data_IF_692751256175
#
_entry.id   IF_692751256175
#
_cell.length_a   1.000
_cell.length_b   1.000
_cell.length_c   1.000
_cell.angle_alpha   90.00
_cell.angle_beta   90.00
_cell.angle_gamma   90.00
#
_symmetry.space_group_name_H-M   'P 1'
#
loop_
_entity.id
_entity.type
_entity.pdbx_description
1 polymer ?
#
# COMPACT_ATOMS: atom_id res chain seq x y z
N UNK A 1 -108.06 -10.17 26.56
CA UNK A 1 -107.92 -10.49 27.80
C UNK A 1 -106.21 -10.08 28.00
N UNK A 2 -105.73 -9.60 29.41
CA UNK A 2 -106.71 -8.39 29.80
C UNK A 2 -105.14 -6.94 29.41
N UNK A 3 -106.74 -5.98 29.63
CA UNK A 3 -105.63 -4.67 29.25
C UNK A 3 -105.70 -3.90 31.37
N UNK A 4 -104.88 -3.48 31.45
CA UNK A 4 -105.23 -2.33 32.95
C UNK A 4 -104.72 -1.01 32.63
N UNK A 5 -104.80 -0.37 31.97
CA UNK A 5 -103.88 1.07 31.96
C UNK A 5 -104.74 1.82 33.46
N UNK A 6 -103.62 2.57 34.06
CA UNK A 6 -103.45 3.23 35.80
C UNK A 6 -102.53 4.80 35.31
N UNK A 7 -103.29 5.96 35.56
CA UNK A 7 -103.10 7.33 35.42
C UNK A 7 -102.84 7.69 36.60
N UNK A 8 -101.63 8.42 37.38
CA UNK A 8 -101.67 9.13 38.92
C UNK A 8 -100.82 10.61 38.10
N UNK A 9 -101.26 11.55 38.64
CA UNK A 9 -100.50 13.06 38.11
C UNK A 9 -99.68 13.65 39.41
N UNK A 10 -99.38 14.28 39.59
CA UNK A 10 -98.52 15.32 40.18
C UNK A 10 -97.36 16.52 39.40
N UNK A 11 -97.71 17.64 40.10
CA UNK A 11 -97.21 18.89 39.34
C UNK A 11 -96.08 19.45 39.90
N UNK A 12 -95.22 19.75 38.61
CA UNK A 12 -94.41 20.74 39.23
C UNK A 12 -92.77 20.77 39.68
N UNK A 13 -91.55 21.46 39.29
CA UNK A 13 -91.55 22.50 38.41
C UNK A 13 -90.23 22.31 37.67
N UNK A 14 -90.34 23.44 36.53
CA UNK A 14 -89.16 23.85 35.40
C UNK A 14 -87.81 23.81 36.27
N UNK A 15 -86.51 23.72 36.16
CA UNK A 15 -86.24 24.89 35.63
C UNK A 15 -84.66 24.40 35.11
N UNK A 16 -84.22 25.30 34.13
CA UNK A 16 -82.54 25.78 33.37
C UNK A 16 -82.38 25.25 32.16
N UNK A 17 -82.67 25.78 31.09
CA UNK A 17 -81.94 25.58 29.88
C UNK A 17 -80.23 25.92 30.42
N UNK A 18 -79.20 25.09 30.37
CA UNK A 18 -77.83 24.72 30.81
C UNK A 18 -77.32 24.91 28.89
N UNK A 19 -76.34 25.96 29.03
CA UNK A 19 -76.09 26.08 27.17
C UNK A 19 -75.06 24.86 26.80
N UNK A 20 -75.63 24.16 25.34
CA UNK A 20 -75.10 23.59 24.66
C UNK A 20 -74.13 23.63 24.17
N UNK A 21 -73.00 25.08 24.50
CA UNK A 21 -71.87 25.73 24.40
C UNK A 21 -70.76 24.96 24.96
N UNK A 22 -71.00 24.56 25.93
CA UNK A 22 -69.72 24.05 26.79
C UNK A 22 -69.28 22.30 25.44
N UNK A 23 -69.79 21.90 25.25
CA UNK A 23 -69.59 19.95 25.03
C UNK A 23 -68.84 20.28 23.26
N UNK A 24 -69.25 21.33 22.75
CA UNK A 24 -68.61 21.50 21.18
C UNK A 24 -67.00 22.23 21.27
N UNK A 25 -66.97 23.02 23.13
CA UNK A 25 -65.89 23.34 23.12
C UNK A 25 -64.61 22.24 23.57
N UNK A 26 -65.20 21.34 23.89
CA UNK A 26 -64.46 20.43 24.30
C UNK A 26 -64.29 19.03 23.43
N UNK A 27 -64.82 19.13 22.74
CA UNK A 27 -64.29 18.37 21.14
C UNK A 27 -63.86 18.95 20.44
N UNK A 28 -63.80 19.93 20.24
CA UNK A 28 -62.68 21.03 19.41
C UNK A 28 -60.99 20.70 20.31
N UNK A 29 -61.17 21.19 21.70
CA UNK A 29 -60.23 21.01 22.34
C UNK A 29 -59.04 19.60 22.36
N UNK A 30 -60.20 18.87 22.40
CA UNK A 30 -59.69 17.19 22.35
C UNK A 30 -58.68 16.96 20.28
N UNK A 31 -59.90 17.30 19.91
CA UNK A 31 -59.47 17.26 18.55
C UNK A 31 -57.93 18.27 18.18
N UNK A 32 -57.97 19.28 18.78
CA UNK A 32 -56.37 19.93 18.45
C UNK A 32 -55.59 19.73 18.95
N UNK A 33 -55.56 18.99 20.45
CA UNK A 33 -54.99 18.11 21.12
C UNK A 33 -54.24 16.76 20.60
N UNK A 34 -55.20 16.18 19.82
CA UNK A 34 -54.26 14.98 19.25
C UNK A 34 -53.73 14.85 17.53
N UNK A 35 -54.29 16.27 17.37
CA UNK A 35 -53.26 17.02 15.85
C UNK A 35 -52.12 17.31 16.64
N UNK A 36 -52.13 17.81 17.18
CA UNK A 36 -50.61 18.05 17.49
C UNK A 36 -50.16 17.58 18.53
N UNK A 37 -50.38 16.33 18.93
CA UNK A 37 -49.98 15.12 19.46
C UNK A 37 -49.17 14.47 17.94
N UNK A 38 -49.74 14.04 17.00
CA UNK A 38 -50.16 13.42 15.93
C UNK A 38 -48.83 14.29 15.47
N UNK A 39 -48.78 15.79 14.86
CA UNK A 39 -47.72 16.34 14.16
C UNK A 39 -46.40 16.54 14.97
N UNK A 40 -46.45 16.09 16.32
CA UNK A 40 -44.97 16.06 17.10
C UNK A 40 -44.51 14.97 17.02
N UNK A 41 -45.36 14.25 16.71
CA UNK A 41 -45.04 12.41 16.88
C UNK A 41 -44.51 12.43 15.18
N UNK A 42 -44.91 13.06 14.71
CA UNK A 42 -44.33 13.31 12.37
C UNK A 42 -43.29 13.72 12.76
N UNK A 43 -43.02 15.44 13.53
CA UNK A 43 -41.58 15.81 13.42
C UNK A 43 -40.49 14.95 14.60
N UNK A 44 -41.14 14.28 15.38
CA UNK A 44 -39.89 13.67 16.14
C UNK A 44 -39.55 12.44 15.36
N UNK A 45 -40.31 11.17 14.52
CA UNK A 45 -40.00 10.41 13.38
C UNK A 45 -38.91 10.95 12.07
N UNK A 46 -39.50 12.16 11.43
CA UNK A 46 -38.69 12.99 11.07
C UNK A 46 -37.37 13.05 11.02
N UNK A 47 -37.49 13.59 12.48
CA UNK A 47 -36.08 14.04 13.22
C UNK A 47 -35.12 12.72 13.58
N UNK A 48 -35.72 11.62 14.07
CA UNK A 48 -35.13 10.13 14.15
C UNK A 48 -34.53 9.91 12.58
N UNK A 49 -35.11 10.08 11.98
CA UNK A 49 -34.65 9.31 10.41
C UNK A 49 -33.76 10.48 9.78
N UNK A 50 -33.93 11.67 10.05
CA UNK A 50 -32.84 12.45 9.55
C UNK A 50 -31.39 12.53 10.29
N UNK A 51 -31.23 12.27 11.58
CA UNK A 51 -30.20 11.49 12.77
C UNK A 51 -29.67 9.91 12.01
N UNK A 52 -30.75 8.78 11.81
CA UNK A 52 -30.03 7.89 11.41
C UNK A 52 -29.42 8.10 9.89
N UNK A 53 -30.10 8.87 8.84
CA UNK A 53 -29.50 9.14 7.64
C UNK A 53 -28.21 9.81 7.78
N UNK A 54 -27.99 11.09 8.31
CA UNK A 54 -26.71 11.26 8.94
C UNK A 54 -25.52 10.76 9.43
N UNK A 55 -25.99 9.93 10.60
CA UNK A 55 -25.13 8.77 10.92
C UNK A 55 -24.75 7.55 9.90
N UNK A 56 -25.41 6.80 9.04
CA UNK A 56 -25.30 6.15 8.23
C UNK A 56 -24.20 6.81 7.02
N UNK A 57 -24.55 8.20 6.67
CA UNK A 57 -23.68 8.78 5.89
C UNK A 57 -22.63 9.03 6.02
N UNK A 58 -22.53 9.17 7.71
CA UNK A 58 -20.78 9.99 8.51
C UNK A 58 -20.07 8.52 8.77
N UNK A 59 -20.59 7.00 8.83
CA UNK A 59 -19.87 5.77 8.93
C UNK A 59 -19.42 5.38 7.45
N UNK A 60 -19.73 6.08 6.41
CA UNK A 60 -19.62 5.33 5.25
C UNK A 60 -18.26 5.94 4.11
N UNK A 61 -17.98 6.71 4.57
CA UNK A 61 -16.56 7.49 3.89
C UNK A 61 -15.79 6.59 4.27
N UNK A 62 -15.45 5.35 3.12
CA UNK A 62 -14.12 4.33 3.49
C UNK A 62 -13.21 5.16 2.74
N UNK A 63 -12.07 5.21 2.81
CA UNK A 63 -11.25 5.90 2.36
C UNK A 63 -11.14 5.52 1.17
N UNK A 64 -10.64 6.79 0.30
CA UNK A 64 -10.32 6.50 -0.80
C UNK A 64 -9.29 5.50 -1.51
N UNK A 65 -9.80 4.75 -2.51
CA UNK A 65 -8.80 3.40 -2.43
C UNK A 65 -7.17 4.23 -3.66
N UNK A 66 -6.55 4.36 -3.23
CA UNK A 66 -5.49 5.07 -3.52
C UNK A 66 -4.29 4.21 -4.20
N UNK A 67 -3.31 4.41 -5.17
CA UNK A 67 -1.94 3.58 -5.38
C UNK A 67 -1.26 4.64 -6.12
N UNK A 68 0.00 4.87 -5.40
CA UNK A 68 0.65 5.63 -5.55
C UNK A 68 2.27 5.28 -6.09
N UNK A 69 2.65 5.39 -6.86
CA UNK A 69 4.33 5.42 -7.67
C UNK A 69 5.15 6.39 -7.56
N UNK A 70 6.38 6.05 -7.14
CA UNK A 70 7.45 6.79 -7.39
C UNK A 70 7.78 7.20 -8.87
N UNK A 71 8.20 7.83 -9.57
CA UNK A 71 8.37 8.50 -10.95
C UNK A 71 7.28 8.26 -11.33
N UNK A 72 7.34 8.53 -13.16
CA UNK A 72 6.03 8.65 -13.88
C UNK A 72 6.03 7.24 -14.48
N UNK A 73 6.11 6.24 -13.66
CA UNK A 73 5.59 4.58 -13.80
C UNK A 73 4.63 4.70 -14.34
N UNK A 74 3.48 4.49 -15.12
CA UNK A 74 2.17 4.90 -15.37
C UNK A 74 1.54 3.39 -15.47
N UNK A 75 2.73 2.00 -16.00
CA UNK A 75 2.63 0.90 -15.94
C UNK A 75 2.80 0.60 -14.57
N UNK A 76 3.19 0.57 -13.51
CA UNK A 76 3.09 0.20 -11.92
C UNK A 76 1.80 0.33 -11.76
N UNK A 77 0.96 1.92 -11.72
CA UNK A 77 -0.18 2.98 -11.31
C UNK A 77 -1.37 2.06 -12.15
N UNK A 78 -1.50 1.72 -13.38
CA UNK A 78 -2.34 1.02 -14.06
C UNK A 78 -2.23 -0.44 -13.63
N UNK A 79 -1.33 -1.20 -13.71
CA UNK A 79 -1.40 -2.78 -13.18
C UNK A 79 -2.00 -2.86 -11.36
N UNK A 80 -1.47 -2.06 -10.46
CA UNK A 80 -2.24 -2.01 -9.10
C UNK A 80 -4.05 -1.19 -9.39
N UNK A 81 -4.22 -0.66 -10.91
CA UNK A 81 -5.65 0.23 -10.44
C UNK A 81 -6.24 -1.49 -10.85
N UNK A 82 -5.97 -2.21 -11.75
CA UNK A 82 -6.34 -3.59 -12.69
C UNK A 82 -6.82 -4.47 -11.63
N UNK A 83 -5.78 -4.66 -10.83
CA UNK A 83 -5.86 -5.76 -9.42
C UNK A 83 -7.18 -5.52 -8.54
N UNK A 84 -7.00 -3.98 -8.34
CA UNK A 84 -8.32 -3.57 -7.54
C UNK A 84 -9.58 -3.81 -8.10
N UNK A 85 -9.64 -3.57 -9.51
CA UNK A 85 -11.00 -3.84 -10.22
C UNK A 85 -11.24 -5.11 -10.63
N UNK A 86 -10.07 -6.23 -10.85
CA UNK A 86 -10.32 -7.64 -11.13
C UNK A 86 -11.03 -8.40 -10.24
N UNK A 87 -9.88 -7.91 -8.93
CA UNK A 87 -10.17 -8.79 -7.73
C UNK A 87 -10.97 -8.43 -6.73
N UNK A 88 -12.52 -9.05 -6.24
CA UNK A 88 -13.57 -8.57 -5.06
C UNK A 88 -12.54 -9.22 -4.17
N UNK A 89 -11.56 -10.29 -3.80
CA UNK A 89 -10.77 -10.28 -2.63
C UNK A 89 -9.30 -9.82 -2.44
N UNK A 90 -9.03 -8.91 -3.28
CA UNK A 90 -7.29 -8.15 -3.80
C UNK A 90 -7.72 -7.34 -2.41
N UNK A 91 -6.32 -7.28 -1.84
CA UNK A 91 -5.40 -6.83 -0.87
C UNK A 91 -4.18 -5.63 -1.07
N UNK A 92 -4.52 -4.41 -0.19
CA UNK A 92 -3.56 -3.51 -0.43
C UNK A 92 -2.48 -4.26 -1.16
N UNK A 93 -1.81 -4.97 0.08
CA UNK A 93 -0.49 -5.60 -0.63
C UNK A 93 -0.47 -6.55 -2.10
N UNK A 94 -1.53 -6.66 -2.58
CA UNK A 94 -1.86 -7.26 -3.60
C UNK A 94 -1.62 -6.52 -5.30
N UNK A 95 -1.66 -4.79 -4.36
CA UNK A 95 -1.66 -3.74 -5.23
C UNK A 95 -0.73 -3.25 -5.71
N UNK A 96 0.25 -3.24 -4.81
CA UNK A 96 1.50 -3.10 -4.76
C UNK A 96 3.03 -3.76 -4.91
N UNK A 97 2.30 -4.93 -5.36
CA UNK A 97 3.46 -6.28 -6.01
C UNK A 97 2.92 -6.44 -7.47
N UNK A 98 1.47 -5.82 -7.43
CA UNK A 98 1.36 -5.85 -9.01
C UNK A 98 1.82 -5.22 -9.43
N UNK A 99 1.82 -3.76 -9.09
CA UNK A 99 2.59 -2.44 -9.65
C UNK A 99 3.68 -2.57 -9.63
N UNK A 100 4.45 -2.87 -8.65
CA UNK A 100 6.09 -3.31 -8.92
C UNK A 100 6.55 -4.06 -9.98
N UNK A 101 5.90 -5.75 -9.26
CA UNK A 101 5.98 -6.77 -10.71
C UNK A 101 5.57 -6.16 -12.33
N UNK A 102 4.93 -5.24 -13.00
CA UNK A 102 4.91 -4.83 -13.81
C UNK A 102 6.02 -3.66 -14.10
N UNK A 103 6.87 -3.55 -13.20
CA UNK A 103 8.07 -2.44 -13.69
C UNK A 103 9.36 -3.41 -13.77
N UNK A 104 9.21 -4.77 -13.05
CA UNK A 104 10.01 -5.52 -13.07
C UNK A 104 10.27 -6.47 -14.69
N UNK A 105 9.19 -6.52 -15.65
CA UNK A 105 8.48 -7.16 -16.16
C UNK A 105 9.02 -6.07 -17.15
N UNK A 106 8.53 -4.92 -17.35
CA UNK A 106 8.21 -3.88 -18.25
C UNK A 106 9.59 -2.74 -18.46
N UNK A 107 10.65 -2.98 -17.50
CA UNK A 107 12.09 -2.64 -17.59
C UNK A 107 11.93 -1.15 -17.76
N UNK A 108 10.93 -0.68 -16.99
CA UNK A 108 10.25 0.91 -16.83
C UNK A 108 10.69 2.39 -17.44
N UNK A 109 12.21 1.88 -16.76
CA UNK A 109 13.10 3.28 -16.98
C UNK A 109 14.93 1.96 -17.38
N UNK A 110 14.84 0.94 -16.99
CA UNK A 110 15.80 -0.19 -16.99
C UNK A 110 16.64 -0.16 -15.72
N UNK A 111 16.21 0.83 -14.15
CA UNK A 111 16.86 0.52 -13.28
C UNK A 111 15.86 -0.56 -12.00
N UNK A 112 14.66 -1.58 -13.07
CA UNK A 112 14.04 -2.25 -11.90
C UNK A 112 14.15 -3.26 -12.87
N UNK A 113 14.13 -4.49 -12.42
CA UNK A 113 13.92 -5.94 -13.04
C UNK A 113 15.45 -6.27 -13.82
N UNK A 114 15.29 -7.20 -14.38
CA UNK A 114 16.17 -7.56 -14.88
C UNK A 114 16.70 -7.07 -15.94
N UNK A 115 18.20 -7.04 -16.66
CA UNK A 115 18.69 -6.76 -17.76
C UNK A 115 19.28 -4.94 -17.14
N UNK A 116 19.50 -5.03 -16.66
CA UNK A 116 19.90 -3.27 -16.19
C UNK A 116 20.90 -3.66 -14.75
N UNK A 117 21.25 -2.00 -14.99
CA UNK A 117 22.83 -1.90 -13.96
C UNK A 117 23.36 -3.33 -13.56
N UNK A 118 24.79 -3.23 -14.43
CA UNK A 118 25.32 -5.16 -14.34
C UNK A 118 26.45 -4.38 -13.47
N UNK A 119 26.28 -5.23 -12.11
CA UNK A 119 27.64 -5.13 -10.93
C UNK A 119 29.27 -4.78 -11.67
N UNK A 120 29.95 -5.18 -10.88
CA UNK A 120 31.69 -5.23 -11.68
C UNK A 120 31.75 -6.16 -12.22
N UNK A 121 31.22 -7.38 -11.54
CA UNK A 121 31.47 -8.85 -12.95
C UNK A 121 30.78 -8.53 -13.82
N UNK A 122 29.57 -7.76 -14.00
CA UNK A 122 28.64 -7.92 -15.23
C UNK A 122 27.47 -8.73 -15.01
N UNK A 123 27.06 -9.31 -13.57
CA UNK A 123 26.02 -9.78 -12.88
C UNK A 123 25.01 -8.67 -13.04
N UNK A 124 24.08 -8.44 -13.30
CA UNK A 124 22.71 -7.81 -12.46
C UNK A 124 22.22 -8.81 -11.18
N UNK A 125 22.25 -8.27 -10.47
CA UNK A 125 20.97 -8.53 -9.05
C UNK A 125 20.05 -7.38 -8.33
N UNK A 126 19.15 -8.49 -7.76
CA UNK A 126 18.31 -7.45 -7.34
C UNK A 126 17.22 -7.28 -5.87
N UNK A 127 17.14 -6.36 -5.83
CA UNK A 127 16.88 -5.94 -4.26
C UNK A 127 14.97 -5.45 -4.27
N UNK A 128 14.80 -6.04 -3.55
CA UNK A 128 13.15 -5.67 -3.30
C UNK A 128 12.58 -6.33 -1.94
N UNK A 129 11.63 -5.30 -1.74
CA UNK A 129 10.98 -5.86 0.02
C UNK A 129 9.20 -4.95 -0.31
N UNK A 130 8.29 -5.78 0.37
CA UNK A 130 6.88 -5.62 0.77
C UNK A 130 6.75 -5.60 1.95
N UNK A 131 5.32 -4.71 2.35
CA UNK A 131 5.32 -4.54 3.73
C UNK A 131 3.79 -4.41 4.05
N UNK A 132 2.99 -5.29 4.76
CA UNK A 132 1.71 -4.89 5.01
C UNK A 132 1.79 -4.29 6.09
N UNK A 133 1.11 -2.62 5.97
CA UNK A 133 1.07 -1.92 6.72
C UNK A 133 0.20 -2.26 8.07
N UNK A 134 -1.18 -3.37 8.20
CA UNK A 134 -2.17 -3.46 9.21
C UNK A 134 -1.18 -4.54 10.05
N UNK A 135 -0.44 -5.63 9.47
CA UNK A 135 0.13 -6.48 10.46
C UNK A 135 1.19 -6.19 10.90
N UNK A 136 2.12 -5.06 10.07
CA UNK A 136 3.65 -4.81 10.03
C UNK A 136 4.48 -5.98 9.44
N UNK A 137 3.98 -7.25 9.27
CA UNK A 137 4.35 -8.20 8.37
C UNK A 137 5.40 -7.68 7.19
N UNK A 138 6.76 -7.87 6.92
CA UNK A 138 7.43 -7.56 5.84
C UNK A 138 7.99 -8.38 4.98
N UNK A 139 8.63 -8.38 4.30
CA UNK A 139 9.47 -9.58 3.56
C UNK A 139 10.47 -9.23 2.44
N UNK A 140 11.65 -9.10 2.54
CA UNK A 140 12.82 -8.85 1.68
C UNK A 140 13.98 -9.80 0.99
N UNK A 141 14.17 -9.41 0.16
CA UNK A 141 15.54 -10.14 -0.54
C UNK A 141 16.41 -8.78 -1.01
N UNK A 142 17.94 -9.03 -0.97
CA UNK A 142 18.76 -8.50 -1.18
C UNK A 142 19.95 -9.00 -2.04
N UNK A 143 20.34 -8.36 -2.61
CA UNK A 143 21.83 -8.98 -4.36
C UNK A 143 20.77 -10.54 -4.28
N UNK A 144 19.41 -10.62 -4.97
CA UNK A 144 18.90 -11.94 -5.52
C UNK A 144 19.46 -12.39 -6.60
N UNK A 145 19.65 -13.58 -6.85
CA UNK A 145 20.03 -14.14 -8.10
C UNK A 145 19.14 -14.09 -8.80
N UNK A 146 19.47 -14.70 -10.29
CA UNK A 146 18.64 -15.41 -11.12
C UNK A 146 17.11 -15.64 -11.23
N UNK A 147 16.62 -14.95 -10.21
CA UNK A 147 14.96 -14.97 -10.52
C UNK A 147 14.35 -13.35 -10.60
N UNK A 148 13.86 -13.12 -12.00
CA UNK A 148 13.43 -11.98 -12.04
C UNK A 148 12.34 -11.45 -11.37
N UNK A 149 11.12 -12.07 -10.93
CA UNK A 149 10.19 -11.31 -9.58
C UNK A 149 10.52 -11.18 -8.14
N UNK A 150 11.93 -10.22 -8.02
CA UNK A 150 12.15 -10.23 -7.19
C UNK A 150 10.77 -10.14 -6.08
N UNK A 151 9.92 -9.07 -6.39
CA UNK A 151 9.29 -8.44 -5.27
C UNK A 151 8.10 -9.68 -4.76
N UNK A 152 7.86 -10.59 -5.83
CA UNK A 152 7.37 -12.18 -5.70
C UNK A 152 8.09 -12.79 -4.64
N UNK A 153 9.40 -13.17 -4.91
CA UNK A 153 10.25 -13.52 -3.64
C UNK A 153 10.51 -13.02 -2.24
N UNK A 154 10.13 -11.89 -2.02
CA UNK A 154 10.24 -10.97 -1.00
C UNK A 154 8.78 -10.74 -0.03
N UNK A 155 7.91 -11.26 -1.11
CA UNK A 155 6.40 -11.48 -0.35
C UNK A 155 6.28 -12.86 -0.24
N UNK A 156 7.15 -13.54 -0.55
CA UNK A 156 6.89 -15.32 -0.30
C UNK A 156 8.05 -14.77 0.81
N UNK A 157 9.20 -14.35 0.67
CA UNK A 157 9.62 -14.27 2.74
C UNK A 157 8.74 -13.88 3.60
N UNK A 158 7.91 -12.47 3.75
CA UNK A 158 6.90 -12.46 3.96
C UNK A 158 6.13 -13.54 4.99
N UNK A 159 5.26 -14.14 3.65
CA UNK A 159 4.01 -15.03 4.14
C UNK A 159 4.73 -16.41 4.23
N UNK A 160 5.78 -16.85 3.91
CA UNK A 160 6.45 -18.30 4.38
C UNK A 160 7.47 -18.48 5.15
N UNK A 161 7.98 -17.54 6.01
CA UNK A 161 9.01 -17.74 7.13
C UNK A 161 8.78 -16.56 8.36
N UNK A 162 9.53 -16.58 9.04
CA UNK A 162 9.42 -15.92 10.33
C UNK A 162 10.59 -14.49 10.28
N UNK A 163 11.45 -14.70 9.33
CA UNK A 163 12.20 -13.64 9.06
C UNK A 163 11.95 -12.88 7.78
N UNK A 164 12.16 -11.35 8.42
CA UNK A 164 11.86 -10.18 7.18
C UNK A 164 12.57 -10.09 5.86
N UNK A 165 14.25 -10.46 6.09
CA UNK A 165 14.76 -10.59 4.60
C UNK A 165 15.66 -11.39 4.68
N UNK A 166 16.09 -12.12 3.15
CA UNK A 166 17.03 -13.40 2.52
C UNK A 166 17.59 -12.51 1.31
N UNK A 167 18.96 -13.26 1.56
CA UNK A 167 19.64 -12.15 0.52
C UNK A 167 20.60 -13.18 -0.25
N UNK A 168 21.54 -12.79 -1.40
CA UNK A 168 22.26 -13.76 -2.42
C UNK A 168 21.46 -15.00 -2.79
N UNK A 169 22.31 -15.80 -3.48
CA UNK A 169 21.98 -17.23 -3.98
C UNK A 169 21.16 -17.70 -3.26
N UNK A 170 20.87 -17.82 -1.80
CA UNK A 170 20.35 -18.25 -0.80
C UNK A 170 18.93 -18.05 -1.27
N UNK A 171 18.91 -16.72 -1.29
CA UNK A 171 17.33 -16.63 -1.71
C UNK A 171 16.96 -17.27 -3.13
N UNK A 172 17.56 -17.19 -3.98
CA UNK A 172 17.38 -17.82 -5.08
C UNK A 172 17.28 -19.27 -4.95
N UNK A 173 17.80 -19.91 -3.96
CA UNK A 173 17.95 -21.49 -3.12
C UNK A 173 16.11 -20.83 -2.88
N UNK A 174 15.64 -20.24 -1.95
CA UNK A 174 14.42 -19.89 -1.16
C UNK A 174 13.01 -20.31 -2.10
N UNK A 175 13.37 -19.17 -3.37
CA UNK A 175 12.31 -19.02 -4.59
C UNK A 175 12.24 -20.05 -5.52
N UNK A 176 13.40 -20.98 -5.80
CA UNK A 176 13.25 -22.45 -6.58
C UNK A 176 12.83 -23.49 -6.13
N UNK A 177 13.28 -23.54 -4.50
CA UNK A 177 12.87 -24.89 -3.72
C UNK A 177 11.33 -24.60 -2.89
N UNK A 178 11.26 -23.11 -2.84
CA UNK A 178 10.42 -23.00 -2.13
C UNK A 178 8.81 -22.64 -2.21
N UNK A 179 8.96 -21.55 -3.61
CA UNK A 179 7.94 -20.93 -4.11
C UNK A 179 7.74 -21.19 -5.88
N UNK A 180 8.62 -22.23 -6.33
CA UNK A 180 8.70 -22.81 -7.42
C UNK A 180 9.21 -22.30 -8.43
N UNK A 181 10.06 -21.16 -8.07
CA UNK A 181 10.65 -20.56 -9.63
C UNK A 181 11.44 -20.66 -10.12
N UNK A 182 10.88 -20.46 -11.23
CA UNK A 182 12.68 -20.91 -12.24
C UNK A 182 13.73 -20.21 -12.19
N UNK A 183 14.78 -20.54 -12.30
CA UNK A 183 16.34 -19.99 -12.45
C UNK A 183 16.49 -19.11 -13.59
N UNK A 184 16.84 -17.99 -14.00
CA UNK A 184 17.26 -17.29 -15.34
C UNK A 184 18.12 -16.61 -15.26
N UNK A 185 19.10 -16.03 -16.44
CA UNK A 185 20.22 -15.65 -16.22
C UNK A 185 19.10 -13.97 -16.08
N UNK A 186 19.83 -13.26 -15.35
CA UNK A 186 19.17 -11.43 -15.00
C UNK A 186 20.04 -10.54 -15.75
N UNK A 187 20.64 -11.29 -16.66
CA UNK A 187 21.53 -10.64 -17.76
C UNK A 187 20.96 -10.29 -19.16
N UNK A 188 21.04 -9.37 -19.69
CA UNK A 188 20.26 -9.18 -21.05
C UNK A 188 21.54 -8.11 -21.84
N UNK A 189 21.59 -8.39 -22.88
CA UNK A 189 22.82 -7.89 -24.35
C UNK A 189 23.06 -6.51 -23.77
N UNK A 190 22.03 -5.71 -23.55
CA UNK A 190 22.02 -4.54 -22.89
C UNK A 190 22.75 -4.47 -21.63
N UNK A 191 22.86 -4.83 -20.82
CA UNK A 191 23.77 -5.13 -19.29
C UNK A 191 25.03 -5.58 -19.60
N UNK A 192 24.98 -6.44 -20.36
CA UNK A 192 26.26 -7.07 -21.03
C UNK A 192 27.11 -5.66 -21.71
N UNK A 193 26.31 -5.22 -22.65
CA UNK A 193 27.22 -4.13 -23.52
C UNK A 193 27.67 -2.99 -22.73
N UNK A 194 26.48 -2.44 -21.39
CA UNK A 194 26.83 -1.81 -20.57
C UNK A 194 28.59 -1.77 -19.79
N UNK A 195 28.67 -3.14 -19.39
CA UNK A 195 29.72 -3.85 -18.54
C UNK A 195 30.85 -3.53 -18.92
N UNK A 196 30.74 -4.48 -20.63
CA UNK A 196 31.99 -4.21 -21.69
C UNK A 196 32.16 -2.95 -21.79
N UNK A 197 31.66 -1.63 -22.15
CA UNK A 197 32.09 -0.80 -22.50
C UNK A 197 32.75 0.14 -21.13
N UNK A 198 32.52 -0.28 -19.82
CA UNK A 198 32.78 0.01 -18.81
C UNK A 198 34.32 -0.01 -18.35
N UNK A 199 34.34 -1.51 -18.84
CA UNK A 199 35.44 -2.18 -18.49
C UNK A 199 36.54 -2.08 -19.56
N UNK A 200 36.54 -1.98 -20.91
CA UNK A 200 36.86 -1.89 -21.77
C UNK A 200 37.23 -0.27 -22.42
N UNK A 201 36.79 0.51 -22.75
CA UNK A 201 36.60 2.32 -23.11
C UNK A 201 36.82 3.28 -21.59
N UNK A 202 36.17 2.73 -21.13
CA UNK A 202 36.66 3.18 -19.38
C UNK A 202 37.85 2.52 -18.31
N UNK A 203 38.25 1.77 -18.45
CA UNK A 203 39.10 1.15 -17.63
C UNK A 203 38.43 0.98 -16.26
N UNK A 204 37.12 1.03 -16.30
CA UNK A 204 36.03 0.63 -14.92
C UNK A 204 35.91 1.62 -13.97
N UNK A 205 35.95 2.62 -14.57
CA UNK A 205 35.30 4.24 -14.30
C UNK A 205 34.09 5.00 -14.66
N UNK A 206 33.56 5.03 -14.07
CA UNK A 206 33.29 5.74 -12.68
C UNK A 206 33.10 4.19 -11.68
N UNK A 207 33.93 3.82 -10.28
CA UNK A 207 33.98 2.79 -9.79
C UNK A 207 33.29 3.10 -8.12
N UNK A 208 33.14 2.27 -7.56
CA UNK A 208 32.75 2.66 -5.97
C UNK A 208 33.73 2.30 -4.98
N UNK A 209 34.85 2.14 -4.95
CA UNK A 209 35.96 1.22 -4.30
C UNK A 209 36.57 2.72 -3.89
N UNK A 210 36.96 2.89 -3.04
CA UNK A 210 37.34 4.30 -2.23
C UNK A 210 38.56 4.48 -2.86
N UNK A 211 39.00 6.02 -3.20
CA UNK A 211 39.95 6.70 -4.26
C UNK A 211 41.16 6.66 -3.38
N UNK A 212 40.66 7.10 -1.65
CA UNK A 212 41.44 7.16 -0.66
C UNK A 212 42.26 6.44 0.09
N UNK A 213 41.62 4.92 -0.25
CA UNK A 213 42.17 3.84 0.25
C UNK A 213 43.14 3.02 -0.01
N UNK A 214 44.20 2.93 0.36
CA UNK A 214 45.56 2.34 -0.05
C UNK A 214 45.33 0.96 -0.88
N UNK A 215 44.64 0.69 -1.82
CA UNK A 215 44.30 0.07 -3.22
C UNK A 215 45.42 -0.10 -3.85
N UNK A 216 45.76 -1.82 -4.58
CA UNK A 216 46.90 -2.28 -5.30
C UNK A 216 46.24 -3.21 -6.20
N UNK A 217 45.47 -2.75 -7.54
CA UNK A 217 46.02 -1.72 -8.28
C UNK A 217 44.87 -0.11 -7.54
N UNK A 218 45.39 1.15 -8.15
CA UNK A 218 44.87 2.39 -7.31
C UNK A 218 43.06 2.22 -8.01
N UNK A 219 42.21 2.32 -7.48
CA UNK A 219 40.89 2.19 -8.14
C UNK A 219 40.26 3.13 -8.84
N UNK A 220 40.91 4.60 -8.41
CA UNK A 220 40.94 5.68 -9.42
C UNK A 220 41.68 5.41 -11.51
N UNK A 221 41.97 4.39 -11.30
CA UNK A 221 43.09 4.57 -12.46
C UNK A 221 42.83 3.34 -13.44
N UNK A 222 42.73 1.88 -12.23
CA UNK A 222 42.42 1.03 -13.09
C UNK A 222 41.38 -0.85 -12.68
N UNK A 223 41.05 -1.21 -13.34
CA UNK A 223 40.01 -2.00 -12.72
C UNK A 223 41.15 -3.23 -12.11
N UNK A 224 40.19 -3.35 -10.95
CA UNK A 224 40.68 -4.46 -10.23
C UNK A 224 40.76 -6.01 -10.42
N UNK A 225 41.12 -6.90 -9.97
CA UNK A 225 40.85 -6.93 -8.77
C UNK A 225 41.77 -5.96 -7.71
N UNK A 226 40.81 -5.37 -6.62
CA UNK A 226 41.06 -4.76 -5.68
C UNK A 226 42.06 -5.25 -4.46
N UNK A 227 42.83 -4.73 -4.02
CA UNK A 227 43.89 -6.25 -2.82
C UNK A 227 44.10 -4.48 -1.71
N UNK A 228 43.73 -4.62 -0.53
CA UNK A 228 44.05 -3.39 0.58
C UNK A 228 45.03 -3.69 1.01
N UNK A 229 46.32 -2.86 0.89
CA UNK A 229 47.54 -2.52 1.46
C UNK A 229 47.81 -1.96 2.77
N UNK A 230 47.72 -2.59 4.12
CA UNK A 230 47.91 -2.09 5.08
C UNK A 230 46.66 -1.29 5.70
N UNK A 231 46.58 -0.93 7.31
CA UNK A 231 45.73 -0.03 7.79
C UNK A 231 46.03 1.70 7.59
N UNK A 232 45.50 2.06 6.58
CA UNK A 232 45.19 3.52 6.73
C UNK A 232 44.26 3.76 7.81
N UNK A 233 45.08 5.13 8.51
CA UNK A 233 44.42 5.51 10.00
C UNK A 233 42.92 5.69 9.23
N UNK A 234 42.26 5.44 9.92
CA UNK A 234 40.28 5.94 8.98
C UNK A 234 39.88 6.59 9.89
N UNK A 235 39.92 7.67 8.65
CA UNK A 235 39.06 9.43 9.04
C UNK A 235 38.00 9.38 8.56
N UNK A 236 37.12 10.09 9.74
CA UNK A 236 35.99 10.21 9.39
C UNK A 236 36.17 11.59 8.74
N UNK A 237 35.87 11.35 7.55
CA UNK A 237 36.12 12.30 6.48
C UNK A 237 34.20 11.91 5.34
N UNK A 238 33.68 13.24 4.99
CA UNK A 238 32.85 13.07 4.15
C UNK A 238 33.60 12.71 2.55
N UNK A 239 33.39 11.79 2.02
CA UNK A 239 34.09 11.17 0.35
C UNK A 239 33.20 12.57 -0.63
N UNK A 240 33.90 12.92 -1.46
CA UNK A 240 32.50 13.70 -2.33
C UNK A 240 32.28 12.54 -3.20
N UNK A 241 31.01 12.55 -3.19
CA UNK A 241 30.11 11.54 -3.82
C UNK A 241 29.46 12.20 -5.45
N UNK A 242 29.91 11.74 -6.93
CA UNK A 242 29.35 12.50 -7.73
C UNK A 242 29.20 11.56 -8.63
N UNK A 243 27.96 10.48 -8.14
CA UNK A 243 27.09 9.19 -8.43
C UNK A 243 25.71 10.06 -8.95
N UNK A 244 25.35 10.12 -10.15
CA UNK A 244 23.84 10.05 -10.25
C UNK A 244 23.80 8.87 -10.76
N UNK A 245 23.20 8.04 -10.00
CA UNK A 245 22.41 6.59 -10.46
C UNK A 245 21.89 6.26 -9.11
N UNK A 246 19.98 6.69 -9.47
CA UNK A 246 19.02 5.99 -8.60
C UNK A 246 18.52 5.47 -10.01
N UNK A 247 17.77 4.43 -10.19
CA UNK A 247 15.92 4.74 -9.97
C UNK A 247 15.75 3.27 -9.17
N UNK A 248 14.54 3.42 -8.70
CA UNK A 248 13.97 2.55 -7.84
C UNK A 248 12.09 2.46 -7.55
N UNK A 249 11.48 1.51 -8.14
CA UNK A 249 10.21 1.67 -8.25
C UNK A 249 10.18 1.97 -6.72
N UNK A 250 9.04 2.41 -5.66
CA UNK A 250 8.43 2.51 -4.48
C UNK A 250 7.03 2.65 -5.20
N UNK A 251 6.14 2.14 -4.20
CA UNK A 251 4.60 2.02 -4.79
C UNK A 251 4.12 2.25 -3.00
N UNK A 252 3.27 2.87 -2.86
CA UNK A 252 2.04 2.71 -1.77
C UNK A 252 0.98 2.58 -2.10
N UNK A 253 -0.24 1.59 -1.51
CA UNK A 253 -0.95 1.16 -1.73
C UNK A 253 -2.21 1.85 -0.30
N UNK A 254 -3.63 2.21 -0.52
CA UNK A 254 -4.35 2.43 0.81
C UNK A 254 -5.80 1.74 -0.04
N UNK A 255 -6.28 0.69 0.37
CA UNK A 255 -7.21 -0.21 0.12
C UNK A 255 -8.11 -0.98 0.59
N UNK A 256 -9.45 -0.59 0.58
CA UNK A 256 -10.33 -1.41 1.91
C UNK A 256 -9.91 -0.89 3.45
N UNK A 257 -8.85 0.13 3.88
CA UNK A 257 -8.50 0.45 5.01
C UNK A 257 -7.68 -0.36 5.10
N UNK A 258 -6.80 -1.18 4.75
CA UNK A 258 -5.41 -1.38 4.57
C UNK A 258 -4.61 -0.92 3.82
N UNK A 259 -3.37 -0.67 4.35
CA UNK A 259 -2.36 0.29 3.68
C UNK A 259 -1.13 -0.56 3.75
N UNK A 260 -0.53 -0.76 2.45
CA UNK A 260 0.77 -1.71 2.07
C UNK A 260 1.84 -0.79 1.17
N UNK A 261 2.99 -1.06 1.45
CA UNK A 261 4.08 -0.84 0.73
C UNK A 261 5.36 -1.68 -0.16
N UNK A 262 5.57 -1.62 -1.63
CA UNK A 262 6.15 -2.44 -2.13
C UNK A 262 7.70 -1.60 -2.46
N UNK A 263 8.56 -2.29 -2.48
CA UNK A 263 9.78 -1.51 -3.78
C UNK A 263 10.79 -2.47 -4.31
N UNK A 264 11.40 -1.81 -5.31
CA UNK A 264 12.14 -3.27 -6.19
C UNK A 264 13.23 -2.13 -7.09
N UNK A 265 14.60 -2.68 -6.92
CA UNK A 265 15.07 -2.14 -7.88
C UNK A 265 16.55 -2.96 -8.24
N UNK A 266 17.21 -3.02 -9.17
CA UNK A 266 18.44 -3.43 -9.49
C UNK A 266 19.79 -2.64 -9.13
N UNK A 267 19.45 -1.78 -8.57
CA UNK A 267 20.62 -0.51 -7.76
C UNK A 267 21.54 0.13 -8.95
N UNK A 268 22.50 0.21 -8.17
CA UNK A 268 23.46 0.90 -9.44
C UNK A 268 23.94 0.05 -10.35
N UNK A 269 24.47 1.11 -11.58
CA UNK A 269 25.16 0.30 -12.47
C UNK A 269 26.90 0.34 -11.93
N UNK A 270 27.51 -1.05 -11.93
CA UNK A 270 29.09 -1.06 -12.03
C UNK A 270 29.00 -1.10 -10.21
N UNK A 271 27.96 -1.14 -9.29
CA UNK A 271 28.24 -1.62 -7.80
C UNK A 271 29.16 -2.50 -7.75
N UNK A 272 29.87 -2.40 -6.63
CA UNK A 272 30.69 -3.90 -5.92
C UNK A 272 29.45 -4.90 -5.98
N UNK A 273 30.71 -6.27 -6.18
CA UNK A 273 29.54 -7.32 -6.27
C UNK A 273 28.92 -7.72 -4.72
N UNK A 274 27.78 -7.57 -4.62
CA UNK A 274 27.19 -8.17 -3.11
C UNK A 274 26.62 -7.32 -2.27
N UNK A 275 26.95 -5.18 -3.11
CA UNK A 275 26.14 -4.73 -2.74
C UNK A 275 24.32 -4.57 -2.22
N UNK A 276 24.34 -4.22 -2.03
CA UNK A 276 22.52 -4.48 -1.08
C UNK A 276 22.19 -2.58 -1.30
N UNK A 277 21.15 -1.89 -1.67
CA UNK A 277 20.73 -0.91 -1.73
C UNK A 277 19.99 -0.67 -0.55
N UNK A 278 19.30 0.61 -0.46
CA UNK A 278 18.27 1.06 -0.01
C UNK A 278 16.95 0.27 0.11
N UNK A 279 16.81 -0.06 -0.92
CA UNK A 279 15.92 -0.63 -1.82
C UNK A 279 14.92 -2.19 -1.08
N UNK A 280 15.46 -3.03 -0.25
CA UNK A 280 15.24 -4.36 0.80
C UNK A 280 15.18 -3.55 2.28
N UNK A 281 15.75 -2.56 2.44
CA UNK A 281 15.99 -2.23 4.28
C UNK A 281 14.72 -2.01 4.35
N UNK A 282 13.94 -2.42 4.93
CA UNK A 282 12.66 -1.74 5.88
C UNK A 282 12.94 -0.80 7.02
N UNK A 283 12.07 0.25 6.40
CA UNK A 283 12.11 1.48 7.52
C UNK A 283 13.32 2.64 6.61
N UNK A 284 14.08 2.05 5.45
CA UNK A 284 15.01 3.21 5.27
C UNK A 284 13.81 4.00 3.58
N UNK A 285 13.57 2.93 2.57
CA UNK A 285 12.49 3.49 1.90
C UNK A 285 11.33 3.79 1.63
N UNK A 286 10.97 2.78 2.78
CA UNK A 286 9.17 3.08 3.22
C UNK A 286 9.31 2.43 4.42
N UNK A 287 8.22 2.55 5.77
CA UNK A 287 8.26 2.37 7.02
C UNK A 287 6.48 2.39 6.75
N UNK A 288 5.45 1.59 7.31
CA UNK A 288 4.18 2.14 7.44
C UNK A 288 3.62 1.34 8.60
N UNK A 289 2.72 2.44 9.14
CA UNK A 289 1.93 1.33 10.27
C UNK A 289 0.79 2.47 10.54
N UNK A 290 -0.55 1.58 10.74
CA UNK A 290 -1.54 1.90 10.90
C UNK A 290 -1.98 1.98 12.56
N UNK A 291 -2.49 3.25 12.66
CA UNK A 291 -2.84 3.44 14.45
C UNK A 291 -4.07 3.39 14.28
#
# INVERSE_FOLDING_TARGET
>A
VYDISVKGGGTLPQPSLFPCYCVTQYTTQLQYLTCLCSLILIHMTLLLLTIIVVFIGATNSQPSSIAVSTWAFTTATDAAWAEMHNRSDAKAVDLVQAGCAACEQNRCDGTVGEGGSPDENGETTLDAMIMCGTTMNAGAVGALRQIPDAIAVARGVMEATRHSMLCGSQASDFAEITLGMARQSLSSEQSKAIYNRWRNDFQCQPNFWSTTANLTPQSSIACGPYKLLAESAFECGHPERTYTTHDTISMVAIYKGDVASATSTNGASHKIAGRVGDGPIIGSVTFLTIY
#
